data_IF_185986896571
#
_entry.id   IF_185986896571
#
_cell.length_a   1.000
_cell.length_b   1.000
_cell.length_c   1.000
_cell.angle_alpha   90.00
_cell.angle_beta   90.00
_cell.angle_gamma   90.00
#
_symmetry.space_group_name_H-M   'P 1'
#
loop_
_entity.id
_entity.type
_entity.pdbx_description
1 polymer ?
#
# COMPACT_ATOMS: atom_id res chain seq x y z
N UNK A 1 24.66 -37.65 16.75
CA UNK A 1 25.27 -36.65 15.94
C UNK A 1 23.67 -36.11 15.17
N UNK A 2 22.94 -36.93 14.59
CA UNK A 2 21.76 -36.36 14.33
C UNK A 2 21.02 -35.52 14.45
N UNK A 3 20.63 -35.72 16.08
CA UNK A 3 20.09 -34.32 17.28
C UNK A 3 20.93 -32.95 17.06
N UNK A 4 22.28 -33.01 16.94
CA UNK A 4 22.70 -31.65 16.34
C UNK A 4 22.27 -30.85 15.08
N UNK A 5 22.53 -32.04 14.05
CA UNK A 5 22.27 -31.70 12.86
C UNK A 5 20.48 -31.21 12.57
N UNK A 6 19.92 -31.48 13.39
CA UNK A 6 18.28 -31.14 13.09
C UNK A 6 18.40 -29.73 13.76
N UNK A 7 18.89 -29.75 14.88
CA UNK A 7 19.00 -28.53 16.10
C UNK A 7 19.95 -27.03 14.95
N UNK A 8 20.77 -27.42 14.15
CA UNK A 8 21.89 -26.60 13.35
C UNK A 8 20.89 -26.64 12.15
N UNK A 9 19.71 -27.12 11.74
CA UNK A 9 19.12 -26.91 10.08
C UNK A 9 17.75 -26.39 10.68
N UNK A 10 17.21 -26.13 11.72
CA UNK A 10 16.25 -25.58 12.45
C UNK A 10 16.56 -24.09 13.25
N UNK A 11 18.10 -23.94 13.76
CA UNK A 11 18.54 -22.31 13.89
C UNK A 11 18.15 -21.97 13.02
N UNK A 12 19.33 -22.30 11.47
CA UNK A 12 19.46 -21.49 10.22
C UNK A 12 17.92 -21.40 9.60
N UNK A 13 17.34 -22.16 9.73
CA UNK A 13 15.46 -21.69 9.04
C UNK A 13 15.25 -20.18 9.69
N UNK A 14 15.16 -20.44 11.03
CA UNK A 14 14.62 -19.43 12.16
C UNK A 14 15.19 -18.35 11.85
N UNK A 15 17.00 -18.03 11.69
CA UNK A 15 17.54 -16.92 11.14
C UNK A 15 17.36 -16.84 9.76
N UNK A 16 16.94 -17.73 9.05
CA UNK A 16 15.85 -17.08 7.65
C UNK A 16 14.51 -16.39 7.69
N UNK A 17 14.02 -17.47 8.35
CA UNK A 17 12.55 -16.71 8.63
C UNK A 17 12.52 -15.49 9.30
N UNK A 18 13.61 -14.84 10.08
CA UNK A 18 13.33 -13.17 10.93
C UNK A 18 14.16 -12.41 9.98
N UNK A 19 14.72 -12.80 8.60
CA UNK A 19 15.26 -12.10 7.98
C UNK A 19 14.13 -11.71 6.93
N UNK A 20 13.42 -12.87 6.57
CA UNK A 20 12.26 -12.77 5.22
C UNK A 20 11.34 -11.48 6.00
N UNK A 21 11.62 -11.94 7.32
CA UNK A 21 10.15 -11.52 8.46
C UNK A 21 10.67 -9.76 8.49
N UNK A 22 11.96 -9.44 8.70
CA UNK A 22 12.55 -7.74 8.91
C UNK A 22 11.97 -7.26 7.37
N UNK A 23 12.42 -8.17 5.93
CA UNK A 23 12.00 -7.66 4.86
C UNK A 23 10.83 -7.43 4.52
N UNK A 24 10.12 -7.71 5.03
CA UNK A 24 8.17 -7.98 4.92
C UNK A 24 7.85 -6.31 5.40
N UNK A 25 8.82 -6.47 6.79
CA UNK A 25 8.26 -5.21 7.68
C UNK A 25 8.79 -4.06 7.04
N UNK A 26 9.71 -3.78 6.24
CA UNK A 26 10.08 -3.24 5.44
C UNK A 26 9.71 -2.31 4.63
N UNK A 27 9.11 -3.36 3.37
CA UNK A 27 8.28 -3.62 2.55
C UNK A 27 6.85 -2.71 2.81
N UNK A 28 6.58 -3.43 4.33
CA UNK A 28 5.01 -2.48 4.60
C UNK A 28 4.91 -1.30 5.37
N UNK A 29 6.47 -1.00 5.80
CA UNK A 29 6.79 0.48 6.16
C UNK A 29 6.78 1.24 4.74
N UNK A 30 7.57 0.68 3.64
CA UNK A 30 7.36 1.68 3.03
C UNK A 30 5.98 2.36 1.95
N UNK A 31 5.71 0.89 1.62
CA UNK A 31 4.12 0.73 1.26
C UNK A 31 3.57 2.44 2.53
N UNK A 32 3.54 1.95 3.69
CA UNK A 32 2.95 3.17 4.65
C UNK A 32 3.27 4.56 4.24
N UNK A 33 4.79 4.70 4.35
CA UNK A 33 5.59 5.90 4.09
C UNK A 33 5.14 6.67 2.94
N UNK A 34 4.99 5.58 1.94
CA UNK A 34 4.15 6.41 0.20
C UNK A 34 3.39 6.48 0.59
N UNK A 35 2.21 5.95 1.16
CA UNK A 35 0.97 6.14 1.07
C UNK A 35 0.62 7.56 2.26
N UNK A 36 1.39 7.22 3.17
CA UNK A 36 1.08 8.65 3.78
C UNK A 36 1.85 10.19 2.71
N UNK A 37 2.59 10.07 2.46
CA UNK A 37 3.07 11.29 1.43
C UNK A 37 2.00 11.52 0.43
N UNK A 38 1.63 10.79 0.01
CA UNK A 38 0.26 10.70 -1.29
C UNK A 38 -0.76 11.47 -0.14
N UNK A 39 -0.86 11.28 0.68
CA UNK A 39 -2.55 11.92 1.76
C UNK A 39 -1.90 13.49 1.81
N UNK A 40 -0.50 13.43 2.53
CA UNK A 40 0.18 14.68 2.79
C UNK A 40 -0.14 15.63 1.15
N UNK A 41 0.38 15.14 0.68
CA UNK A 41 -0.05 16.19 -0.84
C UNK A 41 -1.50 16.49 -1.33
N UNK A 42 -2.26 15.54 -1.03
CA UNK A 42 -3.87 15.87 -1.24
C UNK A 42 -4.26 16.47 -0.37
N UNK A 43 -3.83 16.38 0.88
CA UNK A 43 -4.23 17.44 1.78
C UNK A 43 -3.75 19.19 1.52
N UNK A 44 -2.16 19.02 1.23
CA UNK A 44 -1.61 20.61 0.50
C UNK A 44 -2.10 21.01 -0.65
N UNK A 45 -2.58 19.89 -1.76
CA UNK A 45 -3.39 20.30 -2.60
C UNK A 45 -4.63 21.30 -2.32
N UNK A 46 -5.67 20.35 -1.35
CA UNK A 46 -6.96 21.55 -0.46
C UNK A 46 -6.48 23.02 -0.38
N UNK A 47 -5.19 22.74 0.52
CA UNK A 47 -4.86 23.59 1.08
C UNK A 47 -5.07 24.88 0.39
N UNK A 48 -3.63 24.62 -0.91
CA UNK A 48 -3.83 25.59 -1.90
C UNK A 48 -4.45 26.13 -2.83
N UNK A 49 -5.68 25.23 -2.66
CA UNK A 49 -6.92 25.32 -4.09
C UNK A 49 -7.81 26.46 -2.70
N UNK A 50 -7.86 26.66 -1.32
CA UNK A 50 -8.60 26.86 -0.81
C UNK A 50 -7.84 28.17 0.19
N UNK A 51 -6.78 28.52 -0.23
CA UNK A 51 -6.19 29.42 0.87
C UNK A 51 -4.89 29.79 -0.01
N UNK A 52 -4.60 29.09 -1.15
CA UNK A 52 -3.44 29.85 -1.79
C UNK A 52 -4.07 30.64 -2.84
N UNK A 53 -2.96 29.34 -4.23
CA UNK A 53 -3.08 30.60 -5.67
C UNK A 53 -4.62 29.86 -6.97
N UNK A 54 -5.21 28.90 -5.68
CA UNK A 54 -6.53 27.96 -6.50
C UNK A 54 -6.27 27.12 -6.96
N UNK A 55 -7.18 26.50 -7.89
CA UNK A 55 -6.86 24.82 -8.04
C UNK A 55 -5.98 24.55 -8.81
N UNK A 56 -5.65 25.77 -10.13
CA UNK A 56 -4.93 25.34 -11.11
C UNK A 56 -3.61 24.95 -10.41
N UNK A 57 -2.90 26.08 -9.24
CA UNK A 57 -1.71 25.46 -8.62
C UNK A 57 -1.97 24.42 -7.79
N UNK A 58 -3.08 24.06 -7.19
CA UNK A 58 -3.49 22.83 -6.12
C UNK A 58 -3.09 21.81 -6.78
N UNK A 59 -3.55 21.68 -7.83
CA UNK A 59 -2.89 20.51 -9.52
C UNK A 59 -1.24 20.06 -9.09
N UNK A 60 -0.49 21.19 -9.44
CA UNK A 60 0.65 21.17 -9.65
C UNK A 60 1.35 20.23 -8.39
N UNK A 61 0.54 20.42 -6.98
CA UNK A 61 1.47 19.68 -6.01
C UNK A 61 1.25 18.42 -6.25
N UNK A 62 -0.23 17.81 -6.79
CA UNK A 62 -0.18 16.43 -6.99
C UNK A 62 0.61 15.50 -8.54
N UNK A 63 0.59 16.29 -9.28
CA UNK A 63 1.66 16.49 -10.59
C UNK A 63 2.94 15.95 -10.25
N UNK A 64 3.03 16.79 -9.20
CA UNK A 64 4.76 17.06 -8.81
C UNK A 64 5.19 15.56 -8.11
N UNK A 65 4.13 15.10 -7.14
CA UNK A 65 4.08 13.94 -6.22
C UNK A 65 4.63 12.64 -6.77
N UNK A 66 3.62 12.40 -7.81
CA UNK A 66 3.34 10.96 -9.26
C UNK A 66 4.89 10.36 -9.53
N UNK A 67 5.60 9.65 -8.85
CA UNK A 67 6.77 8.95 -9.45
C UNK A 67 6.84 8.60 -10.85
N UNK A 68 6.37 9.36 -11.61
CA UNK A 68 6.82 8.66 -12.91
C UNK A 68 5.62 7.74 -13.79
N UNK A 69 5.84 6.93 -14.64
CA UNK A 69 5.05 6.00 -16.05
C UNK A 69 4.61 5.11 -15.13
N UNK A 70 3.09 4.57 -14.68
CA UNK A 70 2.35 3.97 -14.42
C UNK A 70 1.73 4.67 -13.50
N UNK A 71 1.94 5.65 -12.05
CA UNK A 71 1.16 6.72 -11.81
C UNK A 71 0.81 7.39 -12.09
N UNK A 72 0.46 7.59 -13.68
CA UNK A 72 -0.54 8.75 -14.48
C UNK A 72 -1.11 7.36 -15.06
N UNK A 73 -2.86 7.47 -15.19
CA UNK A 73 -3.49 7.08 -15.98
C UNK A 73 -2.86 7.16 -17.57
N UNK A 74 -3.26 6.06 -18.51
CA UNK A 74 -2.77 5.89 -20.12
C UNK A 74 -3.74 7.27 -20.29
N UNK A 75 -3.07 7.72 -21.65
CA UNK A 75 -3.36 9.22 -22.43
C UNK A 75 -4.04 9.29 -22.65
N UNK A 76 -4.56 7.62 -23.27
CA UNK A 76 -6.36 7.56 -24.06
C UNK A 76 -7.36 7.74 -23.01
N UNK A 77 -7.48 7.39 -21.79
CA UNK A 77 -8.08 8.03 -20.95
C UNK A 77 -8.72 9.43 -20.44
N UNK A 78 -9.91 10.05 -21.40
CA UNK A 78 -10.14 10.91 -21.06
C UNK A 78 -12.06 11.38 -20.44
N UNK A 79 -12.30 10.35 -19.97
CA UNK A 79 -13.33 10.09 -18.80
C UNK A 79 -12.74 9.45 -17.50
N UNK A 80 -12.60 10.65 -16.82
CA UNK A 80 -12.09 10.28 -15.22
C UNK A 80 -13.38 9.26 -14.59
N UNK A 81 -14.17 9.47 -15.03
CA UNK A 81 -15.56 9.16 -14.28
C UNK A 81 -15.45 7.08 -14.57
N UNK A 82 -15.43 6.85 -15.50
CA UNK A 82 -15.72 5.76 -16.29
C UNK A 82 -14.24 4.66 -16.08
N UNK A 83 -12.90 5.68 -16.10
CA UNK A 83 -12.05 5.48 -15.28
C UNK A 83 -11.89 4.97 -13.99
N UNK A 84 -12.22 5.44 -12.94
CA UNK A 84 -12.46 5.62 -11.56
C UNK A 84 -13.32 4.50 -11.47
N UNK A 85 -14.51 4.08 -11.73
CA UNK A 85 -15.68 2.92 -11.51
C UNK A 85 -14.56 1.53 -11.89
N UNK A 86 -14.39 1.60 -13.49
CA UNK A 86 -13.37 0.60 -13.63
C UNK A 86 -12.05 0.01 -12.84
N UNK A 87 -11.47 1.08 -11.98
CA UNK A 87 -10.31 0.59 -11.56
C UNK A 87 -11.11 0.56 -9.87
N UNK A 88 -11.94 1.27 -9.52
CA UNK A 88 -11.93 1.01 -8.40
C UNK A 88 -12.93 -0.05 -8.27
N UNK A 89 -13.99 -0.54 -8.84
CA UNK A 89 -14.25 -1.88 -9.05
C UNK A 89 -13.05 -3.38 -8.58
N UNK A 90 -12.18 -3.12 -8.83
CA UNK A 90 -11.30 -4.31 -8.61
C UNK A 90 -10.53 -4.24 -7.44
N UNK A 91 -9.94 -2.77 -7.13
CA UNK A 91 -9.66 -2.56 -5.59
C UNK A 91 -10.65 -3.30 -4.52
N UNK A 92 -11.93 -2.53 -4.68
CA UNK A 92 -12.86 -2.86 -3.66
C UNK A 92 -13.16 -4.30 -3.69
N UNK A 93 -13.33 -4.86 -4.99
CA UNK A 93 -13.07 -6.35 -4.72
C UNK A 93 -11.91 -7.22 -3.40
N UNK A 94 -10.94 -6.60 -4.19
CA UNK A 94 -9.62 -6.99 -3.86
C UNK A 94 -9.61 -7.17 -1.82
N UNK A 95 -9.96 -5.47 -1.85
CA UNK A 95 -9.82 -4.89 -0.31
C UNK A 95 -11.16 -6.22 0.55
N UNK A 96 -12.15 -5.86 -0.41
CA UNK A 96 -13.17 -6.86 0.18
C UNK A 96 -12.81 -8.48 1.00
N UNK A 97 -12.03 -8.85 -0.12
CA UNK A 97 -11.42 -10.42 0.06
C UNK A 97 -9.95 -10.31 1.50
N UNK A 98 -9.26 -9.02 1.65
CA UNK A 98 -8.48 -9.04 2.49
C UNK A 98 -9.24 -8.75 3.88
N UNK A 99 -10.02 -8.28 3.83
CA UNK A 99 -11.30 -7.91 5.20
C UNK A 99 -12.44 -9.03 5.63
N UNK A 100 -12.22 -10.26 4.68
CA UNK A 100 -12.88 -11.71 5.19
C UNK A 100 -11.64 -12.47 5.28
N UNK A 101 -10.71 -12.23 5.67
CA UNK A 101 -9.90 -12.73 6.10
C UNK A 101 -9.59 -12.37 7.03
N UNK A 102 -8.98 -11.31 7.33
CA UNK A 102 -8.91 -10.51 8.57
C UNK A 102 -9.94 -10.88 9.91
N UNK A 103 -11.36 -11.25 8.98
CA UNK A 103 -12.23 -11.60 10.33
C UNK A 103 -12.56 -13.13 10.56
N UNK A 104 -12.21 -13.32 9.95
CA UNK A 104 -11.83 -15.09 9.62
C UNK A 104 -10.55 -15.41 10.60
N UNK A 105 -9.21 -14.26 10.66
CA UNK A 105 -8.18 -14.64 11.35
C UNK A 105 -8.74 -14.18 12.89
N UNK A 106 -9.16 -13.35 12.71
CA UNK A 106 -9.34 -12.45 14.36
C UNK A 106 -10.93 -13.99 15.27
N UNK A 107 -11.42 -14.24 14.59
CA UNK A 107 -12.64 -15.57 15.07
C UNK A 107 -11.58 -16.40 15.35
N UNK A 108 -10.56 -16.91 14.73
CA UNK A 108 -9.36 -17.96 14.95
C UNK A 108 -8.92 -18.12 16.11
N UNK A 109 -8.14 -16.73 16.55
CA UNK A 109 -7.37 -16.59 17.39
C UNK A 109 -8.07 -16.07 18.93
N UNK A 110 -8.91 -15.27 18.66
CA UNK A 110 -9.79 -14.78 19.64
C UNK A 110 -10.80 -16.14 20.31
N UNK A 111 -11.28 -16.68 19.39
CA UNK A 111 -11.72 -18.53 19.80
C UNK A 111 -11.36 -19.64 20.18
N UNK A 112 -9.89 -19.08 20.29
CA UNK A 112 -8.94 -20.38 21.04
C UNK A 112 -8.04 -20.13 22.30
#
# INVERSE_FOLDING_TARGET
MELNSELDRALKRVAELKDENEYFRKRIKEIDLIFGKNLLVMQTACIEAEHGEGDKAAMSWIFNTLLGPGEFAPDEETDAQAYFNRKAEVIEKELSEVYDWFHEYRKRVEGA
#
